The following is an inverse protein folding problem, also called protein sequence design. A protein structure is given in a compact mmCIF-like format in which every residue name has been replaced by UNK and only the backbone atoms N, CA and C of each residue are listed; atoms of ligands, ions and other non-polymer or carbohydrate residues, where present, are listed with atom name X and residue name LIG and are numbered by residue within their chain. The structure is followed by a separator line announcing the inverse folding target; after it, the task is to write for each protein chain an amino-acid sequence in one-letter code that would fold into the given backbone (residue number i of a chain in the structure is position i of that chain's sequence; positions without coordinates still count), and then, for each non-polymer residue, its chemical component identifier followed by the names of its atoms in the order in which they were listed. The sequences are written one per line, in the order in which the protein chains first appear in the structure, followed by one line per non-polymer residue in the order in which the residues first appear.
data_IF_222832274407
#
_entry.id   IF_222832274407
#
_cell.length_a   1.000
_cell.length_b   1.000
_cell.length_c   1.000
_cell.angle_alpha   90.00
_cell.angle_beta   90.00
_cell.angle_gamma   90.00
#
_symmetry.space_group_name_H-M   'P 1'
#
loop_
_entity.id
_entity.type
_entity.pdbx_description
1 polymer ?
#
# COMPACT_ATOMS: atom_id res chain seq x y z
N UNK A 1 5.51 13.32 25.48
CA UNK A 1 5.37 11.94 25.38
C UNK A 1 6.12 11.60 23.48
N UNK A 2 6.73 11.05 23.23
CA UNK A 2 7.04 10.52 21.83
C UNK A 2 6.42 9.37 21.05
N UNK A 3 5.85 9.80 19.93
CA UNK A 3 5.44 8.83 19.41
C UNK A 3 6.39 8.16 18.76
N UNK A 4 6.29 6.41 18.90
CA UNK A 4 7.67 5.54 18.37
C UNK A 4 6.08 4.45 17.25
N UNK A 5 6.79 4.14 16.28
CA UNK A 5 6.11 3.91 15.56
C UNK A 5 7.25 2.10 15.18
N UNK A 6 6.68 0.95 15.41
CA UNK A 6 7.53 -0.30 15.56
C UNK A 6 6.49 -0.96 14.07
N UNK A 7 7.63 -1.25 13.37
CA UNK A 7 7.27 -2.69 11.94
C UNK A 7 6.78 -3.78 12.66
N UNK A 8 5.62 -4.15 12.50
CA UNK A 8 5.79 -5.44 13.19
C UNK A 8 5.83 -6.91 11.78
N UNK A 9 5.50 -6.29 10.98
CA UNK A 9 5.99 -7.22 9.80
C UNK A 9 5.74 -6.12 8.55
N UNK A 10 6.56 -7.49 7.89
CA UNK A 10 6.58 -6.62 6.07
C UNK A 10 6.26 -7.55 5.05
N UNK A 11 5.01 -7.74 4.37
CA UNK A 11 4.97 -8.92 2.95
C UNK A 11 5.05 -8.19 2.01
N UNK A 12 5.20 -8.86 1.00
CA UNK A 12 4.70 -8.67 -0.74
C UNK A 12 3.34 -9.16 -0.59
N UNK A 13 2.53 -8.17 -1.58
CA UNK A 13 1.44 -8.45 -1.55
C UNK A 13 1.19 -8.73 -3.22
N UNK A 14 0.85 -9.68 -3.97
CA UNK A 14 1.07 -9.93 -5.45
C UNK A 14 -0.83 -10.53 -5.64
N UNK A 15 -0.60 -9.92 -7.44
CA UNK A 15 -2.41 -10.16 -7.78
C UNK A 15 -2.84 -11.82 -7.45
N UNK A 16 -4.42 -11.60 -7.07
CA UNK A 16 -4.72 -12.91 -6.91
C UNK A 16 -4.53 -13.86 -7.99
N UNK A 17 -4.49 -13.95 -9.20
CA UNK A 17 -4.06 -14.33 -10.93
C UNK A 17 -3.45 -13.33 -11.32
N UNK A 18 -2.20 -14.57 -12.05
CA UNK A 18 -1.23 -13.50 -12.77
C UNK A 18 -1.26 -12.88 -13.50
N UNK A 19 -0.96 -11.49 -13.67
CA UNK A 19 -0.89 -10.98 -15.52
C UNK A 19 -0.78 -11.39 -17.01
N UNK A 20 -1.88 -11.83 -17.43
CA UNK A 20 -1.51 -12.39 -18.92
C UNK A 20 -0.45 -11.82 -19.92
N UNK A 21 0.31 -12.83 -20.63
CA UNK A 21 1.44 -12.55 -21.28
C UNK A 21 1.78 -11.14 -22.18
N UNK A 22 0.17 -11.20 -22.55
CA UNK A 22 -0.37 -9.99 -23.63
C UNK A 22 -0.43 -8.48 -22.93
N UNK A 23 -0.58 -8.71 -21.32
CA UNK A 23 -0.76 -7.56 -20.46
C UNK A 23 0.65 -7.05 -19.99
N UNK A 24 1.74 -7.79 -20.28
CA UNK A 24 2.86 -7.62 -19.40
C UNK A 24 3.80 -6.07 -19.59
N UNK A 25 3.26 -5.50 -20.33
CA UNK A 25 4.01 -4.06 -20.52
C UNK A 25 3.25 -2.78 -20.87
N UNK A 26 3.08 -1.96 -19.95
CA UNK A 26 2.04 -0.63 -20.22
C UNK A 26 2.60 0.05 -20.64
N UNK A 27 2.84 1.08 -21.91
CA UNK A 27 3.34 2.06 -21.98
C UNK A 27 2.77 3.15 -21.47
N UNK A 28 3.94 4.06 -21.05
CA UNK A 28 2.83 5.27 -20.63
C UNK A 28 3.21 6.22 -21.57
N UNK A 29 2.09 7.30 -21.14
CA UNK A 29 1.36 8.53 -22.29
C UNK A 29 3.00 9.50 -21.73
N UNK A 30 3.20 10.58 -23.04
CA UNK A 30 3.96 11.95 -22.89
C UNK A 30 3.85 12.39 -21.76
N UNK A 31 2.00 12.29 -20.90
CA UNK A 31 2.02 12.89 -20.13
C UNK A 31 2.49 12.15 -18.89
N UNK A 32 2.83 11.20 -19.25
CA UNK A 32 3.03 10.31 -17.18
C UNK A 32 4.73 10.51 -17.53
N UNK A 33 5.29 10.73 -18.98
CA UNK A 33 6.33 11.30 -19.17
C UNK A 33 7.24 12.61 -18.57
N UNK A 34 6.61 13.53 -18.23
CA UNK A 34 6.35 14.81 -17.78
C UNK A 34 6.51 15.15 -16.49
N UNK A 35 5.58 14.30 -15.48
CA UNK A 35 5.27 14.06 -14.25
C UNK A 35 6.45 13.62 -13.14
N UNK A 36 6.87 14.12 -12.75
CA UNK A 36 8.32 13.64 -11.79
C UNK A 36 7.78 12.49 -10.99
N UNK A 37 8.61 11.61 -11.33
CA UNK A 37 8.59 10.25 -10.54
C UNK A 37 8.34 9.99 -9.04
N UNK A 38 7.66 10.64 -8.36
CA UNK A 38 7.22 10.80 -7.32
C UNK A 38 6.15 9.91 -6.39
N UNK A 39 6.20 9.20 -5.32
CA UNK A 39 5.32 8.34 -5.12
C UNK A 39 4.27 9.73 -4.05
N UNK A 40 2.82 9.40 -4.05
CA UNK A 40 1.83 10.65 -3.96
C UNK A 40 1.54 10.06 -2.64
N UNK A 41 1.53 10.59 -0.88
CA UNK A 41 1.62 10.18 0.38
C UNK A 41 0.40 10.58 0.21
N UNK A 42 -0.47 9.23 0.56
CA UNK A 42 -1.99 9.33 0.98
C UNK A 42 -2.01 8.76 2.82
N UNK A 43 -2.84 9.12 3.65
CA UNK A 43 -2.79 8.63 5.08
C UNK A 43 -4.28 8.96 5.18
N UNK A 44 -5.15 7.65 5.84
CA UNK A 44 -6.63 8.08 6.25
C UNK A 44 -6.35 6.56 7.62
N UNK A 45 -7.71 7.40 8.60
CA UNK A 45 -7.51 7.36 10.01
C UNK A 45 -8.89 6.45 10.39
N UNK A 46 -9.06 5.58 10.54
CA UNK A 46 -10.41 5.13 10.96
C UNK A 46 -10.28 5.31 12.15
N UNK A 47 -11.58 5.30 13.11
CA UNK A 47 -12.00 4.71 14.44
C UNK A 47 -12.30 3.51 14.66
N UNK A 48 -11.38 2.93 15.95
CA UNK A 48 -11.72 1.68 15.97
C UNK A 48 -12.83 1.34 17.56
N UNK A 49 -13.49 0.64 17.05
CA UNK A 49 -14.28 0.29 18.85
C UNK A 49 -13.87 -1.42 18.77
N UNK A 50 -12.83 -2.20 18.37
CA UNK A 50 -12.88 -3.23 17.85
C UNK A 50 -11.80 -4.18 18.93
N UNK A 51 -12.39 -5.27 19.42
CA UNK A 51 -11.13 -6.12 20.03
C UNK A 51 -10.03 -6.63 19.22
N UNK A 52 -8.92 -6.83 19.57
CA UNK A 52 -7.98 -7.55 18.80
C UNK A 52 -8.16 -8.59 17.94
N UNK A 53 -8.83 -9.90 18.14
CA UNK A 53 -9.77 -10.91 17.29
C UNK A 53 -9.94 -10.12 16.22
N UNK A 54 -11.16 -9.42 16.23
CA UNK A 54 -11.50 -8.35 14.68
C UNK A 54 -10.53 -7.65 13.76
N UNK A 55 -9.30 -6.76 14.46
CA UNK A 55 -8.11 -6.61 14.36
C UNK A 55 -7.15 -7.33 13.19
N UNK A 56 -7.53 -8.42 13.44
CA UNK A 56 -6.54 -9.50 12.79
C UNK A 56 -7.77 -10.20 11.60
N UNK A 57 -8.78 -10.19 11.93
CA UNK A 57 -9.47 -10.64 10.55
C UNK A 57 -10.24 -9.36 9.57
N UNK A 58 -9.51 -8.26 10.11
CA UNK A 58 -9.57 -6.78 9.43
C UNK A 58 -8.43 -6.96 8.46
N UNK A 59 -7.24 -7.01 9.36
CA UNK A 59 -5.94 -7.39 8.50
C UNK A 59 -6.02 -8.37 7.51
N UNK A 60 -6.46 -9.51 7.31
CA UNK A 60 -6.45 -10.75 6.19
C UNK A 60 -7.49 -10.11 5.61
N UNK A 61 -8.71 -9.60 5.51
CA UNK A 61 -9.33 -9.12 4.37
C UNK A 61 -8.88 -7.60 3.71
N UNK A 62 -8.35 -7.09 4.37
CA UNK A 62 -7.35 -5.86 3.96
C UNK A 62 -6.53 -6.37 2.61
N UNK A 63 -5.70 -7.66 3.27
CA UNK A 63 -4.08 -8.53 2.11
C UNK A 63 -4.86 -9.06 1.23
N UNK A 64 -6.14 -9.72 1.28
CA UNK A 64 -7.35 -10.61 0.50
C UNK A 64 -7.50 -9.59 -0.81
N UNK A 65 -8.57 -8.66 -0.24
CA UNK A 65 -9.19 -7.52 -1.28
C UNK A 65 -8.27 -6.62 -2.07
N UNK A 66 -6.97 -6.20 -1.60
CA UNK A 66 -5.80 -6.16 -2.07
C UNK A 66 -5.28 -6.67 -3.18
N UNK A 67 -4.80 -8.57 -3.23
CA UNK A 67 -4.62 -8.72 -4.09
C UNK A 67 -5.60 -9.42 -4.94
N UNK A 68 -6.57 -9.49 -4.76
CA UNK A 68 -7.74 -9.54 -5.50
C UNK A 68 -8.31 -7.88 -6.70
N UNK A 69 -8.07 -6.78 -6.29
CA UNK A 69 -8.18 -5.34 -7.00
C UNK A 69 -6.79 -5.81 -7.78
N UNK A 70 -5.60 -5.70 -7.13
CA UNK A 70 -4.46 -5.98 -8.10
C UNK A 70 -4.53 -6.70 -9.41
N UNK A 71 -5.49 -8.24 -8.99
CA UNK A 71 -5.29 -8.44 -10.48
C UNK A 71 -6.14 -7.68 -11.77
N UNK A 72 -6.71 -6.89 -11.26
CA UNK A 72 -7.69 -5.76 -12.46
C UNK A 72 -6.54 -4.83 -12.30
N UNK A 73 -5.79 -3.90 -10.97
CA UNK A 73 -4.74 -3.04 -11.29
C UNK A 73 -3.35 -3.72 -11.62
N UNK A 74 -2.89 -4.75 -12.40
CA UNK A 74 -2.17 -5.52 -12.48
C UNK A 74 -0.43 -4.17 -12.67
N UNK A 75 -0.62 -2.97 -13.10
CA UNK A 75 0.72 -2.15 -13.10
C UNK A 75 0.64 -1.59 -11.95
N UNK A 76 0.12 -1.72 -11.03
CA UNK A 76 0.87 -1.38 -9.31
C UNK A 76 1.23 -2.49 -8.87
N UNK A 77 1.27 -3.83 -9.35
CA UNK A 77 1.97 -4.84 -8.63
C UNK A 77 3.55 -5.51 -9.50
N UNK A 78 3.81 -4.08 -10.74
CA UNK A 78 4.96 -4.21 -11.76
C UNK A 78 5.99 -3.40 -10.90
N UNK A 79 6.97 -3.05 -11.90
CA UNK A 79 8.01 -2.39 -12.04
C UNK A 79 8.11 -1.31 -13.04
N UNK A 80 8.29 0.09 -13.29
CA UNK A 80 8.88 1.00 -13.78
C UNK A 80 10.16 0.22 -14.14
N UNK A 81 10.23 0.49 -15.41
CA UNK A 81 10.92 0.17 -16.44
C UNK A 81 11.21 1.46 -17.49
N UNK A 82 12.75 2.28 -17.34
CA UNK A 82 12.65 3.04 -17.91
C UNK A 82 12.11 4.25 -17.61
N UNK A 83 11.81 5.29 -18.86
CA UNK A 83 10.91 6.15 -18.28
C UNK A 83 9.80 6.09 -19.28
N UNK A 84 9.43 4.99 -20.01
CA UNK A 84 8.36 4.98 -21.30
C UNK A 84 7.90 4.12 -20.88
N UNK A 85 8.10 3.23 -19.87
CA UNK A 85 6.82 1.80 -19.29
C UNK A 85 7.04 1.23 -17.74
N UNK A 86 6.00 -0.04 -17.58
CA UNK A 86 6.06 -0.26 -16.33
C UNK A 86 6.07 -1.90 -17.20
N UNK A 87 6.69 -2.67 -16.37
CA UNK A 87 7.03 -4.11 -16.62
C UNK A 87 6.01 -4.34 -15.43
N UNK A 88 4.95 -5.20 -16.13
CA UNK A 88 3.86 -5.96 -15.45
C UNK A 88 4.31 -7.16 -15.38
N UNK A 89 5.05 -7.63 -14.26
CA UNK A 89 5.89 -8.38 -13.92
C UNK A 89 5.56 -9.67 -12.66
N UNK A 90 4.35 -8.99 -12.00
CA UNK A 90 3.58 -9.40 -10.70
C UNK A 90 4.36 -9.23 -9.29
N UNK A 91 5.72 -8.70 -9.50
CA UNK A 91 6.61 -8.72 -7.93
C UNK A 91 6.06 -8.07 -6.91
N UNK A 92 4.54 -7.52 -7.22
CA UNK A 92 3.59 -7.22 -6.00
C UNK A 92 3.90 -5.79 -5.09
N UNK A 93 2.87 -5.27 -3.82
CA UNK A 93 3.34 -4.08 -3.50
C UNK A 93 3.76 -4.62 -2.19
N UNK A 94 4.85 -4.07 -1.38
CA UNK A 94 5.31 -3.42 -0.24
C UNK A 94 4.13 -3.48 0.88
N UNK A 95 3.32 -4.36 1.77
CA UNK A 95 2.67 -3.98 2.25
C UNK A 95 3.18 -4.83 4.35
N UNK A 96 2.97 -2.98 4.59
CA UNK A 96 3.39 -2.88 6.31
C UNK A 96 2.37 -3.19 7.14
N UNK A 97 2.79 -4.21 8.44
CA UNK A 97 1.49 -3.98 9.90
C UNK A 97 2.73 -3.17 10.83
N UNK A 98 2.05 -2.08 11.28
CA UNK A 98 2.50 -1.66 12.26
C UNK A 98 2.10 -1.24 13.40
N UNK A 99 2.78 -0.99 14.77
CA UNK A 99 2.15 -0.31 15.80
C UNK A 99 2.32 0.57 16.80
N UNK A 100 1.69 1.25 16.38
CA UNK A 100 2.25 2.79 17.24
C UNK A 100 1.71 3.12 19.01
N UNK A 101 2.44 3.38 19.90
CA UNK A 101 2.13 3.88 21.56
C UNK A 101 1.58 4.97 21.86
N UNK A 102 0.23 4.90 20.90
CA UNK A 102 -0.73 5.99 21.62
C UNK A 102 -2.16 5.86 21.10
N UNK A 103 -2.82 6.81 21.57
CA UNK A 103 -4.67 6.27 20.78
C UNK A 103 -3.84 7.55 19.84
N UNK A 104 -5.16 6.88 18.68
CA UNK A 104 -5.58 7.44 17.66
C UNK A 104 -5.83 9.39 17.94
N UNK A 105 -6.84 9.52 18.94
CA UNK A 105 -7.22 10.73 19.05
C UNK A 105 -6.16 11.48 19.93
N UNK A 106 -5.04 10.86 20.27
CA UNK A 106 -3.90 12.01 21.09
C UNK A 106 -2.96 12.32 19.45
N UNK A 107 -2.79 11.58 18.76
CA UNK A 107 -1.92 11.92 17.35
C UNK A 107 -3.02 12.95 16.74
N UNK A 108 -4.02 12.90 16.90
CA UNK A 108 -4.93 14.01 16.26
C UNK A 108 -5.12 15.17 15.79
N UNK A 109 -5.19 15.42 17.46
CA UNK A 109 -5.13 16.42 18.68
C UNK A 109 -3.61 17.16 18.46
N UNK A 110 -2.68 16.71 18.45
CA UNK A 110 -1.35 17.16 18.27
C UNK A 110 -0.11 18.20 19.45
N UNK A 111 -0.86 17.52 20.49
CA UNK A 111 -0.21 18.24 21.13
C UNK A 111 1.26 17.86 22.03
N UNK A 112 1.80 17.75 20.71
CA UNK A 112 3.47 16.64 20.61
C UNK A 112 4.50 17.98 20.74
N UNK A 113 3.94 19.35 20.98
CA UNK A 113 4.87 20.28 20.85
C UNK A 113 5.07 21.12 22.01
N UNK A 114 4.48 20.13 23.51
CA UNK A 114 5.12 21.37 24.48
C UNK A 114 5.44 20.56 25.42
#
# INVERSE_FOLDING_TARGET
MTFTVEIIAKQTIKPSSPTPDNFRTLKLSLLDQFVPAVHVPLVLFYSSNADTEENENRLDHLKKSLSEILTYYYPLAGRIDGNDSISCNDEGIDFFKARANGHLNELLVGNWLT
#
